data_IF_978004313952
#
_entry.id   IF_978004313952
#
_cell.length_a   1.000
_cell.length_b   1.000
_cell.length_c   1.000
_cell.angle_alpha   90.00
_cell.angle_beta   90.00
_cell.angle_gamma   90.00
#
_symmetry.space_group_name_H-M   'P 1'
#
loop_
_entity.id
_entity.type
_entity.pdbx_description
1 polymer ?
#
# COMPACT_ATOMS: atom_id res chain seq x y z
N UNK A 1 -7.56 -17.10 -5.37
CA UNK A 1 -8.68 -17.09 -4.35
C UNK A 1 -8.47 -18.15 -3.07
N UNK A 2 -7.91 -17.14 -1.76
CA UNK A 2 -8.08 -17.65 -0.27
C UNK A 2 -8.71 -17.21 0.22
N UNK A 3 -10.12 -17.94 0.78
CA UNK A 3 -10.88 -16.94 1.93
C UNK A 3 -10.28 -17.27 3.28
N UNK A 4 -10.71 -16.09 4.06
CA UNK A 4 -10.77 -15.94 5.63
C UNK A 4 -11.93 -16.02 6.08
N UNK A 5 -12.32 -16.46 7.12
CA UNK A 5 -13.15 -16.13 8.06
C UNK A 5 -13.53 -16.65 9.64
N UNK A 6 -14.21 -15.84 9.90
CA UNK A 6 -14.39 -15.55 11.70
C UNK A 6 -15.51 -14.73 12.10
N UNK A 7 -16.36 -15.64 12.64
CA UNK A 7 -18.10 -14.75 13.15
C UNK A 7 -18.46 -14.39 11.96
N UNK A 8 -18.50 -12.99 11.74
CA UNK A 8 -19.30 -12.35 10.60
C UNK A 8 -18.49 -11.81 9.95
N UNK A 9 -17.18 -11.77 10.32
CA UNK A 9 -15.93 -11.68 9.09
C UNK A 9 -15.30 -12.32 8.00
N UNK A 10 -15.43 -11.54 7.04
CA UNK A 10 -14.70 -12.37 5.72
C UNK A 10 -13.89 -11.49 4.92
N UNK A 11 -13.14 -12.45 4.88
CA UNK A 11 -11.68 -11.82 3.86
C UNK A 11 -11.45 -12.46 2.67
N UNK A 12 -11.70 -11.94 1.39
CA UNK A 12 -10.80 -12.45 -0.02
C UNK A 12 -9.88 -11.86 -0.27
N UNK A 13 -8.91 -13.06 -0.56
CA UNK A 13 -7.23 -12.65 -1.23
C UNK A 13 -6.91 -13.45 -2.36
N UNK A 14 -7.13 -12.51 -3.65
CA UNK A 14 -6.44 -13.17 -5.17
C UNK A 14 -5.03 -12.94 -5.00
N UNK A 15 -4.37 -13.90 -4.97
CA UNK A 15 -2.98 -13.96 -5.55
C UNK A 15 -2.26 -12.95 -4.62
N UNK A 16 -2.60 -12.82 -3.19
CA UNK A 16 -2.20 -11.69 -2.32
C UNK A 16 -2.48 -11.08 -1.79
N UNK A 17 -3.33 -10.42 -2.97
CA UNK A 17 -4.10 -9.06 -3.14
C UNK A 17 -5.51 -8.95 -2.14
N UNK A 18 -5.60 -8.01 -1.05
CA UNK A 18 -6.65 -7.71 -1.16
C UNK A 18 -8.23 -7.38 -1.73
N UNK A 19 -9.11 -8.19 -2.01
CA UNK A 19 -10.00 -8.00 -2.74
C UNK A 19 -11.51 -7.92 -2.28
N UNK A 20 -11.73 -7.90 -0.79
CA UNK A 20 -13.01 -7.81 -0.03
C UNK A 20 -12.61 -8.13 1.52
N UNK A 21 -13.64 -7.12 1.76
CA UNK A 21 -13.30 -7.90 3.55
C UNK A 21 -15.18 -7.10 4.01
N UNK A 22 -15.46 -8.04 4.42
CA UNK A 22 -16.66 -7.73 4.64
C UNK A 22 -17.53 -8.20 6.23
N UNK A 23 -17.76 -7.04 6.97
CA UNK A 23 -18.49 -7.48 8.52
C UNK A 23 -19.63 -6.98 8.42
N UNK A 24 -20.91 -8.21 8.70
CA UNK A 24 -22.26 -8.26 8.79
C UNK A 24 -22.75 -8.08 7.44
N UNK A 25 -21.83 -8.37 6.74
CA UNK A 25 -22.88 -8.14 4.84
C UNK A 25 -22.51 -6.97 4.08
N UNK A 26 -21.60 -5.77 5.17
CA UNK A 26 -21.29 -4.43 4.89
C UNK A 26 -19.61 -4.98 4.14
N UNK A 27 -19.78 -4.38 2.19
CA UNK A 27 -18.17 -4.80 2.19
C UNK A 27 -17.42 -3.33 2.14
N UNK A 28 -16.02 -3.35 2.68
CA UNK A 28 -15.04 -2.43 2.71
C UNK A 28 -14.44 -2.35 1.97
N UNK A 29 -14.13 -2.70 0.68
CA UNK A 29 -13.18 -3.20 -0.03
C UNK A 29 -14.04 -2.52 -1.54
N UNK A 30 -12.76 -1.87 -2.23
CA UNK A 30 -13.32 -1.22 -3.46
C UNK A 30 -13.16 -2.72 -4.40
N UNK A 31 -14.20 -2.92 -5.36
CA UNK A 31 -14.20 -4.11 -5.83
C UNK A 31 -14.23 -3.62 -7.35
N UNK A 32 -12.97 -4.22 -8.17
CA UNK A 32 -12.36 -4.35 -9.56
C UNK A 32 -13.55 -4.25 -10.50
N UNK A 33 -13.77 -3.24 -11.45
CA UNK A 33 -14.34 -3.35 -12.34
C UNK A 33 -15.62 -2.13 -12.08
N UNK A 34 -15.69 -1.33 -10.60
CA UNK A 34 -15.91 -0.12 -10.37
C UNK A 34 -15.62 0.91 -10.75
N UNK A 35 -16.55 1.55 -11.18
CA UNK A 35 -15.66 3.16 -11.35
C UNK A 35 -14.49 3.55 -10.75
N UNK A 36 -13.31 4.53 -10.82
CA UNK A 36 -12.18 4.79 -10.11
C UNK A 36 -10.79 3.58 -10.38
N UNK A 37 -10.19 3.19 -9.37
CA UNK A 37 -8.93 1.96 -9.59
C UNK A 37 -9.32 0.70 -9.96
N UNK A 38 -8.31 0.28 -10.76
CA UNK A 38 -8.05 -0.99 -11.47
C UNK A 38 -7.72 -1.86 -10.88
N UNK A 39 -7.25 -1.65 -9.21
CA UNK A 39 -7.15 -2.47 -8.08
C UNK A 39 -7.88 -2.43 -7.09
N UNK A 40 -8.14 -3.41 -6.22
CA UNK A 40 -8.29 -3.35 -4.63
C UNK A 40 -7.36 -2.85 -3.46
N UNK A 41 -6.10 -3.55 -3.72
CA UNK A 41 -4.60 -3.17 -2.72
C UNK A 41 -3.65 -3.00 -4.16
N UNK A 42 -2.64 -2.65 -3.32
CA UNK A 42 -1.03 -2.90 -3.74
C UNK A 42 -0.24 -2.38 -2.51
N UNK A 43 1.00 -2.91 -3.16
CA UNK A 43 1.98 -2.39 -2.24
C UNK A 43 3.11 -1.68 -2.89
N UNK A 44 3.58 -0.11 -2.25
CA UNK A 44 4.82 0.64 -2.71
C UNK A 44 5.99 -0.13 -2.41
N UNK A 45 7.14 -0.67 -3.33
CA UNK A 45 8.16 -1.13 -2.51
C UNK A 45 9.40 -1.19 -3.57
N UNK A 46 10.74 -0.93 -3.19
CA UNK A 46 10.98 0.07 -2.46
C UNK A 46 11.36 1.09 -2.42
N UNK A 47 10.14 1.73 -2.97
CA UNK A 47 9.84 3.30 -3.40
C UNK A 47 8.07 3.75 -3.62
N UNK A 48 8.40 4.52 -3.03
CA UNK A 48 6.43 5.43 -2.87
C UNK A 48 6.27 5.74 -4.19
N UNK A 49 7.08 7.18 -4.17
CA UNK A 49 7.07 8.31 -5.36
C UNK A 49 7.21 8.63 -7.10
N UNK A 50 6.52 9.21 -7.49
CA UNK A 50 6.99 9.01 -9.04
C UNK A 50 8.13 9.34 -9.51
N UNK A 51 8.99 8.47 -10.35
CA UNK A 51 9.96 8.99 -10.63
C UNK A 51 10.14 9.41 -12.30
N UNK A 52 8.74 9.29 -13.03
CA UNK A 52 9.32 10.33 -14.11
C UNK A 52 10.33 11.28 -14.57
N UNK A 53 10.08 12.44 -13.59
CA UNK A 53 10.69 13.70 -13.91
C UNK A 53 12.69 13.00 -13.29
N UNK A 54 12.77 12.01 -12.57
CA UNK A 54 14.20 11.60 -12.02
C UNK A 54 14.21 10.62 -13.44
N UNK A 55 14.16 10.58 -14.69
CA UNK A 55 14.33 9.49 -15.32
C UNK A 55 14.13 8.51 -15.09
N UNK A 56 13.61 7.92 -14.40
CA UNK A 56 13.16 6.69 -13.32
C UNK A 56 14.18 5.71 -12.62
N UNK A 57 15.40 7.13 -12.55
CA UNK A 57 16.72 6.98 -11.65
C UNK A 57 16.18 6.95 -10.17
N UNK A 58 16.81 6.19 -9.33
CA UNK A 58 16.33 6.18 -8.03
C UNK A 58 18.45 5.64 -7.54
N UNK A 59 18.46 6.60 -6.95
CA UNK A 59 19.73 6.76 -5.92
C UNK A 59 19.96 6.16 -5.02
N UNK A 60 20.99 4.90 -4.66
CA UNK A 60 21.03 4.08 -3.46
C UNK A 60 22.42 3.85 -3.08
N UNK A 61 22.53 3.84 -2.28
CA UNK A 61 24.59 3.40 -1.89
C UNK A 61 25.29 2.37 -2.43
N UNK A 62 24.24 1.54 -3.33
CA UNK A 62 25.01 0.43 -4.21
C UNK A 62 25.16 1.04 -5.80
N UNK A 63 24.61 1.88 -5.80
CA UNK A 63 24.49 2.51 -7.17
C UNK A 63 22.74 2.96 -7.57
N UNK A 64 22.95 3.47 -9.23
CA UNK A 64 21.59 4.14 -8.94
C UNK A 64 20.32 2.53 -9.77
N UNK A 65 19.07 2.52 -8.94
CA UNK A 65 18.24 1.66 -9.48
C UNK A 65 17.72 2.55 -10.44
N UNK A 66 16.64 1.24 -11.27
CA UNK A 66 16.10 1.92 -12.33
C UNK A 66 14.27 1.47 -11.67
N UNK A 67 13.73 2.59 -11.32
CA UNK A 67 12.32 2.46 -10.72
C UNK A 67 11.47 3.16 -11.49
N UNK A 68 10.16 2.91 -11.56
CA UNK A 68 8.98 3.50 -12.05
C UNK A 68 7.91 3.61 -10.06
N UNK A 69 7.33 4.39 -10.68
CA UNK A 69 6.28 5.22 -9.62
C UNK A 69 5.75 3.49 -8.66
N UNK A 70 5.58 3.51 -7.72
CA UNK A 70 5.29 2.57 -6.53
C UNK A 70 6.71 1.29 -6.47
N UNK A 71 7.47 1.74 -7.73
CA UNK A 71 8.63 0.67 -7.45
C UNK A 71 8.20 -0.93 -7.75
N UNK A 72 9.39 -2.14 -8.08
CA UNK A 72 9.18 -3.05 -8.60
C UNK A 72 8.16 -4.45 -7.79
N UNK A 73 8.13 -4.12 -6.30
CA UNK A 73 7.39 -5.36 -5.63
C UNK A 73 6.21 -5.48 -6.11
N UNK A 74 5.06 -4.57 -7.06
CA UNK A 74 3.66 -4.61 -7.61
C UNK A 74 4.05 -5.69 -9.12
N UNK A 75 4.89 -6.12 -9.44
CA UNK A 75 5.47 -6.88 -10.74
C UNK A 75 5.75 -8.38 -10.06
N UNK A 76 5.46 -8.56 -9.30
CA UNK A 76 6.37 -9.47 -8.66
C UNK A 76 5.09 -10.43 -8.39
N UNK A 77 5.10 -12.04 -8.56
CA UNK A 77 4.05 -12.79 -8.08
C UNK A 77 3.82 -13.12 -6.62
N UNK A 78 2.93 -13.10 -5.71
CA UNK A 78 3.23 -14.01 -4.63
C UNK A 78 3.00 -15.36 -4.67
N UNK A 79 4.16 -15.89 -3.80
CA UNK A 79 3.86 -17.51 -3.40
C UNK A 79 2.63 -17.41 -2.03
N UNK A 80 1.71 -18.22 -1.81
CA UNK A 80 1.41 -18.44 -0.81
C UNK A 80 1.76 -19.92 0.26
N UNK A 81 2.70 -18.85 1.41
CA UNK A 81 3.28 -19.57 2.22
C UNK A 81 2.19 -20.65 3.35
N UNK A 82 1.05 -19.93 3.82
CA UNK A 82 0.39 -20.81 4.58
C UNK A 82 -1.13 -19.94 4.46
N UNK A 83 -1.74 -20.90 4.72
CA UNK A 83 -3.55 -20.63 4.81
C UNK A 83 -4.06 -21.06 5.70
N UNK A 84 -5.01 -20.67 6.63
CA UNK A 84 -6.13 -21.15 7.12
C UNK A 84 -7.58 -20.65 7.16
N UNK A 85 -7.88 -21.10 8.26
CA UNK A 85 -9.22 -20.35 8.41
C UNK A 85 -8.95 -18.51 8.69
N UNK A 86 -8.24 -18.51 9.56
CA UNK A 86 -8.32 -17.40 10.07
C UNK A 86 -6.93 -16.50 9.84
N UNK A 87 -6.21 -17.11 8.68
CA UNK A 87 -4.59 -16.61 8.62
C UNK A 87 -3.98 -16.87 7.31
N UNK A 88 -3.78 -15.98 6.61
CA UNK A 88 -3.06 -16.54 4.92
C UNK A 88 -0.77 -15.71 5.24
N UNK A 89 -0.52 -16.30 4.53
CA UNK A 89 0.93 -15.37 4.46
C UNK A 89 1.35 -15.77 3.19
N UNK A 90 1.13 -14.91 2.59
CA UNK A 90 1.99 -14.69 1.15
C UNK A 90 2.98 -14.03 1.30
N UNK A 91 4.45 -14.44 0.18
CA UNK A 91 5.69 -14.18 0.18
C UNK A 91 6.10 -13.62 -1.40
N UNK A 92 6.66 -12.79 -1.15
CA UNK A 92 7.68 -12.29 -2.56
C UNK A 92 8.78 -12.38 -2.35
N UNK A 93 10.24 -13.16 -3.43
CA UNK A 93 11.48 -12.78 -3.22
C UNK A 93 11.73 -12.29 -4.61
N UNK A 94 13.15 -10.76 -4.12
CA UNK A 94 13.72 -10.80 -5.29
C UNK A 94 15.10 -10.75 -5.07
N UNK A 95 15.74 -11.35 -6.09
CA UNK A 95 17.64 -11.08 -6.19
C UNK A 95 17.79 -9.93 -6.80
N UNK A 96 18.68 -9.23 -6.42
CA UNK A 96 19.33 -8.22 -6.12
C UNK A 96 19.66 -7.94 -7.99
N UNK A 97 19.73 -6.99 -8.70
CA UNK A 97 19.79 -6.33 -10.27
C UNK A 97 19.17 -7.43 -11.48
N UNK A 98 18.33 -8.19 -10.86
CA UNK A 98 17.06 -8.94 -12.22
C UNK A 98 16.69 -7.94 -11.95
N UNK A 99 15.97 -7.99 -13.95
CA UNK A 99 15.52 -7.20 -14.42
C UNK A 99 13.77 -7.86 -14.23
N UNK A 100 13.33 -6.66 -14.05
CA UNK A 100 11.17 -6.98 -13.83
C UNK A 100 11.06 -6.47 -14.78
N UNK A 101 10.35 -6.99 -15.59
CA UNK A 101 9.17 -6.39 -16.73
C UNK A 101 8.22 -5.22 -15.81
N UNK A 102 8.21 -3.74 -16.58
CA UNK A 102 7.72 -2.88 -15.94
C UNK A 102 6.38 -3.17 -17.00
N UNK A 103 4.86 -3.16 -15.96
CA UNK A 103 3.56 -3.02 -16.71
C UNK A 103 3.12 -1.42 -17.13
N UNK A 104 4.21 -0.82 -17.02
CA UNK A 104 3.82 0.50 -17.05
C UNK A 104 4.39 0.98 -18.54
N UNK A 105 5.31 0.42 -19.35
CA UNK A 105 5.83 0.12 -20.23
C UNK A 105 5.25 0.23 -21.42
N UNK A 106 4.83 0.86 -22.60
CA UNK A 106 5.50 1.76 -23.20
C UNK A 106 4.76 2.98 -23.27
N UNK A 107 3.28 3.05 -21.96
CA UNK A 107 2.43 3.82 -22.09
C UNK A 107 2.61 5.03 -21.09
N UNK A 108 3.26 4.51 -19.78
CA UNK A 108 2.99 5.61 -18.78
C UNK A 108 4.55 5.49 -18.42
N UNK A 109 5.78 4.54 -18.98
CA UNK A 109 7.00 4.84 -18.65
C UNK A 109 7.89 4.44 -19.86
N UNK A 110 8.98 5.27 -20.06
CA UNK A 110 10.50 4.58 -21.05
C UNK A 110 11.14 3.40 -20.58
N UNK A 111 10.59 2.73 -19.43
CA UNK A 111 11.62 2.20 -18.78
C UNK A 111 11.04 0.62 -18.78
N UNK A 112 11.63 -0.11 -19.94
CA UNK A 112 10.53 -1.93 -20.18
C UNK A 112 11.26 -2.98 -18.88
N UNK A 113 12.13 -2.56 -18.03
CA UNK A 113 12.70 -2.80 -17.07
C UNK A 113 12.82 -1.99 -15.84
N UNK A 114 12.73 -2.61 -14.77
CA UNK A 114 13.33 -2.46 -13.75
C UNK A 114 14.31 -2.85 -12.53
N UNK A 115 14.80 -2.83 -12.03
CA UNK A 115 15.91 -3.24 -10.82
C UNK A 115 16.39 -2.69 -9.96
N UNK A 116 16.81 -3.68 -9.02
CA UNK A 116 17.00 -2.69 -7.78
C UNK A 116 18.22 -3.54 -7.33
N UNK A 117 19.37 -2.57 -6.46
CA UNK A 117 20.56 -3.65 -6.35
C UNK A 117 20.79 -4.30 -4.75
N UNK A 118 19.50 -4.63 -4.07
CA UNK A 118 19.26 -5.33 -2.92
C UNK A 118 18.19 -6.73 -3.10
N UNK A 119 19.15 -7.59 -2.77
CA UNK A 119 18.22 -9.08 -2.38
C UNK A 119 16.82 -8.64 -1.35
N UNK A 120 15.82 -9.26 -1.58
CA UNK A 120 14.68 -9.14 -0.51
C UNK A 120 13.93 -10.00 -0.32
N UNK A 121 13.17 -10.48 0.59
CA UNK A 121 12.33 -11.10 1.05
C UNK A 121 11.03 -10.35 1.40
N UNK A 122 9.78 -10.05 0.77
CA UNK A 122 8.66 -9.43 1.35
C UNK A 122 7.63 -10.52 1.44
N UNK A 123 6.92 -10.12 3.04
CA UNK A 123 6.24 -11.72 3.65
C UNK A 123 4.77 -10.34 3.83
N UNK A 124 3.66 -10.97 2.96
CA UNK A 124 2.32 -9.97 3.56
C UNK A 124 1.13 -10.93 4.37
N UNK A 125 1.10 -10.37 5.74
CA UNK A 125 0.26 -11.92 6.63
C UNK A 125 -0.89 -11.18 6.87
N UNK A 126 -1.93 -11.79 6.16
CA UNK A 126 -3.34 -11.28 6.78
C UNK A 126 -3.91 -12.70 8.25
N UNK A 127 -4.48 -11.36 9.11
CA UNK A 127 -5.55 -12.00 10.35
C UNK A 127 -6.36 -11.63 10.56
N UNK A 128 -7.57 -12.49 11.00
CA UNK A 128 -8.66 -12.08 11.23
C UNK A 128 -8.76 -11.99 12.82
N UNK A 129 -9.36 -10.67 13.78
CA UNK A 129 -9.17 -11.09 14.94
C UNK A 129 -10.66 -11.17 15.36
N UNK A 130 -11.54 -10.81 16.38
CA UNK A 130 -12.87 -10.79 16.43
C UNK A 130 -13.51 -9.85 16.05
N UNK A 131 -13.14 -8.53 15.60
CA UNK A 131 -13.70 -7.14 15.49
C UNK A 131 -12.30 -6.94 14.40
N UNK A 132 -11.41 -7.31 13.60
CA UNK A 132 -10.41 -6.20 12.91
C UNK A 132 -9.67 -7.72 11.74
N UNK A 133 -9.44 -7.02 10.54
CA UNK A 133 -8.33 -7.65 9.52
C UNK A 133 -7.12 -6.94 10.31
N UNK A 134 -6.19 -7.78 10.91
CA UNK A 134 -4.71 -7.35 10.85
C UNK A 134 -4.26 -7.52 9.39
N UNK A 135 -3.38 -6.81 9.07
CA UNK A 135 -2.29 -7.21 7.72
C UNK A 135 -1.14 -6.71 8.30
N UNK A 136 -0.04 -7.78 8.39
CA UNK A 136 1.39 -7.90 8.95
C UNK A 136 2.33 -7.40 7.70
N UNK A 137 3.28 -6.62 6.94
CA UNK A 137 4.33 -6.78 6.06
C UNK A 137 5.53 -6.73 6.67
N UNK A 138 5.89 -7.85 6.56
CA UNK A 138 7.65 -7.93 7.19
C UNK A 138 8.61 -8.24 5.79
N UNK A 139 9.93 -7.20 5.73
CA UNK A 139 10.80 -7.49 5.27
C UNK A 139 12.07 -7.83 5.64
N UNK A 140 12.80 -8.60 4.94
CA UNK A 140 14.27 -8.99 5.12
C UNK A 140 15.01 -8.96 3.88
N UNK A 141 16.14 -8.59 4.68
CA UNK A 141 17.21 -8.64 3.34
C UNK A 141 18.92 -8.53 3.48
N UNK A 142 19.46 -7.49 2.88
CA UNK A 142 21.07 -7.48 3.46
C UNK A 142 20.59 -6.18 4.66
N UNK A 143 21.82 -5.97 5.56
CA UNK A 143 21.79 -4.86 6.38
C UNK A 143 22.12 -3.60 5.44
N UNK A 144 21.44 -2.64 6.15
CA UNK A 144 21.43 -0.78 5.59
C UNK A 144 20.67 -0.99 4.07
N UNK A 145 19.61 -1.93 4.01
CA UNK A 145 19.17 -1.64 2.07
C UNK A 145 18.77 -0.63 2.17
N UNK A 146 18.29 0.55 1.89
CA UNK A 146 17.48 1.76 2.05
C UNK A 146 16.17 1.43 1.34
N UNK A 147 15.00 1.61 2.23
CA UNK A 147 13.46 1.61 1.46
C UNK A 147 12.68 2.27 2.12
N UNK A 148 11.46 3.05 0.89
CA UNK A 148 10.23 3.26 1.90
C UNK A 148 9.52 1.65 1.32
N UNK A 149 8.31 1.78 2.46
CA UNK A 149 6.86 1.21 2.20
C UNK A 149 5.98 2.14 2.83
N UNK A 150 5.05 1.27 1.12
CA UNK A 150 4.02 2.28 1.44
C UNK A 150 2.20 1.26 0.87
N UNK A 151 1.31 1.15 1.77
CA UNK A 151 0.24 0.02 1.47
C UNK A 151 -0.49 1.07 1.22
N UNK A 152 -1.60 0.42 -0.37
CA UNK A 152 -2.39 1.06 -1.31
C UNK A 152 -4.12 0.21 -1.03
N UNK A 153 -4.23 0.16 -0.23
CA UNK A 153 -5.69 -0.21 -0.37
C UNK A 153 -6.70 0.92 -0.95
N UNK A 154 -7.70 0.42 -1.31
CA UNK A 154 -8.91 1.20 -1.87
C UNK A 154 -10.22 0.39 -0.93
N UNK A 155 -10.81 1.51 -0.47
CA UNK A 155 -12.14 1.48 0.27
C UNK A 155 -13.20 1.66 -0.68
N UNK A 156 -14.63 0.81 -0.69
CA UNK A 156 -16.05 1.68 -1.13
C UNK A 156 -16.53 1.82 -0.03
N UNK A 157 -17.20 3.42 -1.04
CA UNK A 157 -18.11 4.22 -0.54
C UNK A 157 -19.45 3.75 -0.31
N UNK A 158 -20.40 4.22 0.29
CA UNK A 158 -21.56 3.82 -0.26
C UNK A 158 -22.79 5.12 0.48
N UNK A 159 -22.13 6.07 0.95
CA UNK A 159 -22.67 7.45 1.17
C UNK A 159 -22.07 8.41 0.41
N UNK A 160 -23.29 9.57 0.33
CA UNK A 160 -22.55 10.94 -0.51
C UNK A 160 -21.58 11.74 0.05
N UNK A 161 -21.87 11.70 1.58
CA UNK A 161 -20.63 12.71 2.27
C UNK A 161 -20.48 11.96 2.99
N UNK A 162 -18.90 10.99 3.06
CA UNK A 162 -18.03 10.19 3.26
C UNK A 162 -16.86 11.23 4.22
N UNK A 163 -16.47 10.70 4.69
CA UNK A 163 -15.69 12.01 5.58
C UNK A 163 -14.29 11.01 6.63
N UNK A 164 -13.10 11.40 6.52
CA UNK A 164 -12.12 11.06 7.07
C UNK A 164 -11.84 11.95 8.42
N UNK A 165 -11.70 11.37 9.39
CA UNK A 165 -11.51 11.69 10.69
C UNK A 165 -10.27 11.59 11.29
N UNK A 166 -9.73 12.39 11.77
CA UNK A 166 -8.10 12.08 12.47
C UNK A 166 -8.27 12.89 13.89
N UNK A 167 -7.50 13.09 14.53
CA UNK A 167 -7.16 13.60 15.19
C UNK A 167 -7.00 15.30 16.04
N UNK A 168 -6.65 15.70 14.08
CA UNK A 168 -6.41 16.74 14.15
C UNK A 168 -7.46 17.36 13.41
N UNK A 169 -8.42 17.01 12.60
CA UNK A 169 -9.52 17.65 11.18
C UNK A 169 -9.80 16.52 11.15
N UNK A 170 -11.29 16.82 10.65
CA UNK A 170 -11.89 16.19 9.41
C UNK A 170 -11.89 16.80 8.05
N UNK A 171 -11.73 15.78 6.87
CA UNK A 171 -11.70 15.45 5.69
C UNK A 171 -12.22 15.26 4.87
N UNK A 172 -13.51 16.28 4.44
CA UNK A 172 -14.34 15.80 3.63
C UNK A 172 -13.73 15.57 2.52
N UNK A 173 -14.46 14.21 1.53
CA UNK A 173 -14.19 13.46 0.30
C UNK A 173 -13.87 14.62 -0.89
N UNK A 174 -14.83 15.60 -0.99
CA UNK A 174 -14.09 16.98 -1.74
C UNK A 174 -12.97 17.34 -1.81
N UNK A 175 -12.14 17.57 -0.69
CA UNK A 175 -10.56 18.07 -0.22
C UNK A 175 -9.94 17.38 -0.44
N UNK A 176 -10.29 15.46 -1.01
CA UNK A 176 -8.89 14.67 -1.32
C UNK A 176 -9.10 14.73 -3.14
N UNK A 177 -10.49 14.67 -3.48
CA UNK A 177 -10.56 15.09 -4.82
C UNK A 177 -9.91 16.02 -5.28
N UNK A 178 -10.04 17.54 -4.55
CA UNK A 178 -9.42 18.52 -5.21
C UNK A 178 -8.17 18.40 -5.27
N UNK A 179 -7.20 17.79 -4.40
CA UNK A 179 -5.56 17.98 -4.59
C UNK A 179 -5.28 16.90 -5.77
N UNK A 180 -6.23 15.84 -6.50
CA UNK A 180 -5.91 14.74 -7.40
C UNK A 180 -4.89 13.89 -7.50
N UNK A 181 -4.16 14.08 -8.45
CA UNK A 181 -3.32 13.03 -8.07
C UNK A 181 -1.83 13.44 -7.08
N UNK A 182 -1.67 14.22 -6.65
CA UNK A 182 -0.68 14.52 -5.32
C UNK A 182 -1.48 13.54 -4.16
N UNK A 183 -2.56 12.94 -4.26
CA UNK A 183 -3.19 12.45 -3.13
C UNK A 183 -2.91 13.18 -1.54
N UNK A 184 -3.73 13.59 -0.70
CA UNK A 184 -4.03 14.54 0.32
C UNK A 184 -3.03 13.61 1.29
N UNK A 185 -2.25 14.62 1.90
CA UNK A 185 -0.99 14.48 2.74
C UNK A 185 -1.35 14.23 4.51
N UNK A 186 -1.89 13.23 5.20
CA UNK A 186 -1.95 13.43 6.91
C UNK A 186 -0.58 13.18 7.27
N UNK A 187 0.04 14.21 8.15
CA UNK A 187 1.06 14.05 8.19
C UNK A 187 1.34 13.82 9.31
N UNK A 188 2.24 12.63 10.45
CA UNK A 188 1.86 12.32 11.49
C UNK A 188 1.01 11.57 12.19
N UNK A 189 0.88 10.63 11.62
CA UNK A 189 -0.94 10.01 11.93
C UNK A 189 -0.51 8.66 11.71
N UNK A 190 -1.17 7.85 12.78
CA UNK A 190 -0.88 6.60 12.96
C UNK A 190 -2.08 5.71 13.15
N UNK A 191 -3.14 6.62 13.04
CA UNK A 191 -5.06 6.11 13.13
C UNK A 191 -5.90 7.25 12.14
N UNK A 192 -6.61 6.56 11.81
CA UNK A 192 -7.73 7.50 10.84
C UNK A 192 -8.82 6.62 11.38
N UNK A 193 -10.14 7.45 10.84
CA UNK A 193 -11.44 6.67 10.63
C UNK A 193 -12.07 7.20 9.76
N UNK A 194 -12.57 6.40 8.86
CA UNK A 194 -13.89 6.97 7.81
C UNK A 194 -14.87 6.49 7.85
N UNK A 195 -15.91 7.85 8.37
CA UNK A 195 -17.02 8.06 8.24
C UNK A 195 -18.23 7.59 7.15
N UNK A 196 -18.45 6.70 6.46
CA UNK A 196 -19.39 6.03 5.61
C UNK A 196 -20.30 5.70 6.42
N UNK A 197 -21.20 4.84 5.35
CA UNK A 197 -22.59 3.87 5.93
C UNK A 197 -22.28 3.40 7.28
N UNK A 198 -20.83 2.97 7.56
CA UNK A 198 -20.22 2.55 8.56
C UNK A 198 -19.41 2.98 8.87
N UNK A 199 -18.89 2.68 10.29
CA UNK A 199 -17.11 3.26 10.48
C UNK A 199 -16.42 2.36 10.52
N UNK A 200 -15.59 2.81 9.87
CA UNK A 200 -14.10 1.91 9.80
C UNK A 200 -12.70 2.39 10.36
N UNK A 201 -12.37 2.08 11.16
CA UNK A 201 -10.92 3.01 11.65
C UNK A 201 -9.56 1.79 11.64
N UNK A 202 -8.71 2.70 10.72
CA UNK A 202 -7.62 2.20 10.32
C UNK A 202 -6.59 2.73 11.04
N UNK A 203 -5.55 1.51 11.70
CA UNK A 203 -4.41 2.12 12.07
C UNK A 203 -3.11 1.26 11.82
N UNK A 204 -2.18 1.96 11.73
CA UNK A 204 -1.20 1.40 11.00
C UNK A 204 0.09 1.94 12.39
N UNK A 205 1.16 0.67 11.85
CA UNK A 205 2.51 0.45 13.02
C UNK A 205 3.95 0.95 11.57
N UNK A 206 4.59 1.32 12.42
CA UNK A 206 5.85 1.70 11.19
C UNK A 206 5.43 2.27 9.98
N UNK A 207 4.47 3.02 9.74
CA UNK A 207 4.19 3.98 8.59
C UNK A 207 4.72 5.26 9.29
N UNK A 208 4.21 5.64 9.76
CA UNK A 208 3.64 7.41 10.43
C UNK A 208 3.21 8.35 10.25
N UNK A 209 3.01 8.13 8.57
CA UNK A 209 1.70 8.91 7.84
C UNK A 209 0.82 8.54 6.88
N UNK A 210 -0.12 8.89 6.65
CA UNK A 210 -0.66 8.45 5.49
C UNK A 210 -0.92 9.50 4.51
N UNK A 211 -1.18 8.74 3.07
CA UNK A 211 -2.16 9.66 2.07
C UNK A 211 -3.08 9.17 1.73
N UNK A 212 -4.20 9.82 1.39
CA UNK A 212 -5.74 9.86 0.99
C UNK A 212 -5.59 10.12 -0.67
N UNK A 213 -6.49 9.18 -1.21
CA UNK A 213 -6.41 9.59 -2.94
C UNK A 213 -8.07 9.17 -3.34
N UNK A 214 -8.46 9.60 -4.01
CA UNK A 214 -9.36 9.14 -4.93
C UNK A 214 -9.59 10.33 -6.35
N UNK A 215 -9.96 9.69 -7.07
CA UNK A 215 -10.72 10.52 -8.55
C UNK A 215 -12.27 10.19 -8.97
N UNK A 216 -12.61 9.56 -7.91
CA UNK A 216 -14.38 9.20 -7.75
C UNK A 216 -14.94 9.00 -6.65
N UNK A 217 -16.16 9.31 -6.49
CA UNK A 217 -17.34 9.40 -5.29
C UNK A 217 -16.95 8.42 -4.68
N UNK A 218 -17.17 7.00 -5.29
CA UNK A 218 -17.91 5.65 -4.90
C UNK A 218 -16.76 4.54 -4.17
N UNK A 219 -15.35 5.36 -4.52
CA UNK A 219 -14.30 4.91 -3.52
C UNK A 219 -13.59 6.11 -3.13
N UNK A 220 -12.39 5.26 -2.15
CA UNK A 220 -11.29 6.54 -1.50
C UNK A 220 -9.85 5.31 -1.15
N UNK A 221 -8.80 5.71 -1.76
CA UNK A 221 -7.65 4.86 -0.86
C UNK A 221 -7.47 5.81 0.54
N UNK A 222 -6.82 5.24 1.19
CA UNK A 222 -6.12 5.53 2.49
C UNK A 222 -5.18 4.37 2.79
N UNK A 223 -4.12 4.95 2.63
CA UNK A 223 -2.51 4.59 2.03
C UNK A 223 -1.86 4.99 3.32
N UNK A 224 -1.52 4.11 4.44
CA UNK A 224 -0.18 4.18 5.20
C UNK A 224 0.94 4.24 4.33
N UNK A 225 1.74 5.14 4.63
CA UNK A 225 2.46 5.49 3.68
C UNK A 225 4.10 5.91 4.62
N UNK A 226 5.08 5.42 4.57
CA UNK A 226 6.37 5.59 5.24
C UNK A 226 7.35 6.88 5.03
N UNK A 227 7.23 7.85 3.94
CA UNK A 227 7.40 8.93 3.46
C UNK A 227 6.26 9.25 2.40
N UNK A 228 5.98 10.66 2.56
CA UNK A 228 5.18 11.22 1.37
C UNK A 228 6.18 11.96 0.21
N UNK A 229 5.79 11.43 -0.55
CA UNK A 229 6.85 11.53 -1.84
C UNK A 229 6.30 12.76 -2.67
N UNK A 230 5.62 13.86 -2.09
CA UNK A 230 5.93 14.89 -2.84
C UNK A 230 6.39 16.33 -1.70
N UNK A 231 7.07 15.63 -0.84
CA UNK A 231 7.77 16.85 0.04
C UNK A 231 9.19 16.87 -0.17
N UNK A 232 9.40 16.09 -1.91
CA UNK A 232 10.85 16.79 -2.03
C UNK A 232 10.77 16.18 -3.82
N UNK A 233 11.58 17.38 -4.74
CA UNK A 233 11.53 16.77 -5.79
C UNK A 233 11.91 14.96 -6.02
N UNK A 234 11.30 14.79 -7.41
CA UNK A 234 11.83 13.72 -7.57
C UNK A 234 13.02 12.80 -7.70
N UNK A 235 13.87 13.67 -8.24
CA UNK A 235 15.21 13.36 -7.93
C UNK A 235 15.97 13.24 -6.60
N UNK A 236 15.49 13.96 -5.54
CA UNK A 236 15.68 13.10 -3.92
C UNK A 236 14.71 12.74 -3.18
N UNK A 237 14.08 11.48 -3.43
CA UNK A 237 13.44 10.50 -3.74
C UNK A 237 14.38 9.85 -2.44
N UNK A 238 15.12 9.72 -2.62
CA UNK A 238 16.22 8.49 -1.90
C UNK A 238 16.32 9.23 -0.17
N UNK A 239 16.48 10.47 -0.01
CA UNK A 239 16.35 11.30 1.28
C UNK A 239 14.78 10.60 1.88
N UNK A 240 14.11 10.08 1.45
CA UNK A 240 12.87 9.66 2.54
C UNK A 240 12.99 7.93 2.85
N UNK A 241 13.93 7.83 2.14
CA UNK A 241 14.05 6.22 2.71
C UNK A 241 14.89 6.02 3.92
N UNK A 242 14.57 4.86 4.67
CA UNK A 242 14.63 4.00 5.95
C UNK A 242 15.63 3.30 5.27
N UNK A 243 16.61 3.14 6.46
CA UNK A 243 17.68 1.70 6.66
C UNK A 243 16.70 0.93 7.11
N UNK A 244 16.91 -0.55 6.58
CA UNK A 244 16.75 -1.82 7.19
C UNK A 244 18.02 -2.04 8.08
N UNK A 245 17.70 -1.95 9.29
CA UNK A 245 18.55 -2.35 10.75
C UNK A 245 17.36 -3.26 11.71
N UNK A 246 18.38 -3.86 11.88
CA UNK A 246 18.08 -5.15 13.25
C UNK A 246 17.18 -5.88 13.04
N UNK A 247 17.26 -6.65 11.06
CA UNK A 247 15.94 -7.65 10.55
C UNK A 247 15.16 -8.69 11.57
N UNK A 248 13.82 -8.46 11.15
CA UNK A 248 12.91 -8.02 9.89
C UNK A 248 12.63 -6.75 10.60
N UNK A 249 12.15 -5.80 9.57
CA UNK A 249 11.42 -4.74 9.78
C UNK A 249 9.60 -4.78 9.77
N UNK A 250 9.33 -4.49 10.42
CA UNK A 250 7.73 -5.01 10.58
C UNK A 250 6.72 -3.63 10.61
N UNK A 251 5.54 -3.69 10.11
CA UNK A 251 4.76 -2.89 9.61
C UNK A 251 3.48 -3.53 9.80
N UNK A 252 2.79 -3.19 10.08
CA UNK A 252 1.41 -3.79 10.64
C UNK A 252 -0.03 -2.24 9.98
N UNK A 253 -0.99 -2.76 9.64
CA UNK A 253 -2.19 -2.16 9.25
C UNK A 253 -3.47 -2.84 9.95
N UNK A 254 -4.04 -2.21 10.69
CA UNK A 254 -5.11 -2.99 11.40
C UNK A 254 -6.90 -2.05 10.98
N UNK A 255 -8.23 -2.71 10.39
CA UNK A 255 -8.92 -2.24 9.83
C UNK A 255 -9.56 -2.79 10.95
N UNK A 256 -10.27 -1.64 11.76
CA UNK A 256 -11.61 -2.19 12.93
C UNK A 256 -12.45 -1.97 12.59
N UNK A 257 -13.53 -2.98 12.64
CA UNK A 257 -14.80 -2.28 12.42
C UNK A 257 -15.91 -2.45 13.16
#
# INVERSE_FOLDING_TARGET
>A
MTTLQLDQLKVQLDEGSLVSFKADGHEYIHQVGSPGWGKSDDEMFPIIGPTDEAGFKVKTPKGDAVLDQHGLLRELKYQCVNATDTRAVFQKTYMANTPVKNSKFPKKSSEEWLTWPYDFRFQKQFSLKQNALEIEFIITGPEEMPFMLGYHPAFKLHSENPVVVTSKEEIPLQDILAVGSRAYEVADCTEITLKDAKTLRISSQGFGNFMLWTEVTNMLCIEPISFYPYAVEQKNLDKGFRQLINEPARFKVTLSV
#
